data_IF_932883183209
#
_entry.id   IF_932883183209
#
_cell.length_a   1.000
_cell.length_b   1.000
_cell.length_c   1.000
_cell.angle_alpha   90.00
_cell.angle_beta   90.00
_cell.angle_gamma   90.00
#
_symmetry.space_group_name_H-M   'P 1'
#
loop_
_entity.id
_entity.type
_entity.pdbx_description
1 polymer ?
#
# COMPACT_ATOMS: atom_id res chain seq x y z
N UNK A 1 30.90 -17.42 -8.67
CA UNK A 1 29.37 -17.56 -7.44
C UNK A 1 28.94 -16.35 -7.75
N UNK A 2 27.55 -16.27 -8.55
CA UNK A 2 26.74 -15.44 -8.46
C UNK A 2 25.57 -14.74 -7.99
N UNK A 3 26.05 -14.10 -6.64
CA UNK A 3 25.15 -13.63 -5.74
C UNK A 3 24.32 -12.55 -6.54
N UNK A 4 22.96 -12.98 -6.65
CA UNK A 4 21.96 -12.08 -6.85
C UNK A 4 22.33 -10.58 -6.15
N UNK A 5 22.58 -9.78 -6.55
CA UNK A 5 22.53 -8.57 -5.94
C UNK A 5 20.99 -8.13 -5.63
N UNK A 6 20.64 -8.13 -4.50
CA UNK A 6 19.49 -7.95 -3.82
C UNK A 6 19.28 -6.63 -3.57
N UNK A 7 18.21 -5.98 -4.97
CA UNK A 7 18.22 -5.23 -5.27
C UNK A 7 17.20 -4.26 -3.76
N UNK A 8 17.72 -3.60 -3.97
CA UNK A 8 16.35 -2.60 -2.93
C UNK A 8 15.06 -2.45 -3.61
N UNK A 9 13.77 -2.63 -2.79
CA UNK A 9 12.42 -2.13 -3.28
C UNK A 9 12.53 -0.42 -3.36
N UNK A 10 12.25 -0.21 -4.67
CA UNK A 10 11.84 0.90 -4.95
C UNK A 10 10.82 1.64 -4.32
N UNK A 11 11.00 2.88 -3.78
CA UNK A 11 9.33 3.47 -3.60
C UNK A 11 9.77 5.06 -4.19
N UNK A 12 8.84 4.88 -4.81
CA UNK A 12 7.91 6.58 -5.93
C UNK A 12 7.60 7.07 -4.42
N UNK A 13 8.39 8.29 -4.12
CA UNK A 13 7.12 9.45 -3.13
C UNK A 13 7.08 10.61 -3.72
N UNK A 14 5.27 10.53 -3.99
CA UNK A 14 4.61 11.83 -4.70
C UNK A 14 4.11 12.75 -3.54
N UNK A 15 4.93 13.78 -3.24
CA UNK A 15 4.44 14.67 -2.25
C UNK A 15 4.69 15.99 -2.81
N UNK A 16 3.76 17.08 -2.59
CA UNK A 16 3.61 18.33 -2.76
C UNK A 16 4.64 19.27 -2.54
N UNK A 17 4.12 19.03 -0.82
CA UNK A 17 4.52 19.89 0.62
C UNK A 17 6.09 19.43 0.37
N UNK A 18 7.65 19.92 0.21
CA UNK A 18 8.98 19.84 0.53
C UNK A 18 9.26 19.15 1.57
N UNK A 19 8.76 19.86 2.49
CA UNK A 19 9.10 19.47 4.51
C UNK A 19 8.41 17.77 4.55
N UNK A 20 7.00 17.80 4.05
CA UNK A 20 6.83 16.41 4.55
C UNK A 20 7.25 15.20 3.44
N UNK A 21 7.84 15.62 2.29
CA UNK A 21 8.25 14.97 1.39
C UNK A 21 9.55 14.95 1.98
N UNK A 22 10.46 15.46 2.10
CA UNK A 22 11.81 15.17 2.96
C UNK A 22 11.78 14.18 3.85
N UNK A 23 10.67 14.51 4.96
CA UNK A 23 10.26 13.74 6.26
C UNK A 23 9.91 12.52 6.44
N UNK A 24 9.44 12.29 5.20
CA UNK A 24 9.02 10.88 4.67
C UNK A 24 9.66 9.64 4.23
N UNK A 25 11.03 10.96 3.34
CA UNK A 25 12.02 10.58 2.36
C UNK A 25 12.96 9.76 3.76
N UNK A 26 13.17 10.90 4.73
CA UNK A 26 14.22 10.41 5.84
C UNK A 26 13.64 9.51 6.51
N UNK A 27 12.68 9.00 6.65
CA UNK A 27 12.33 7.77 7.54
C UNK A 27 12.39 6.52 6.61
N UNK A 28 11.97 6.68 5.30
CA UNK A 28 12.24 5.42 4.53
C UNK A 28 14.16 5.30 4.28
N UNK A 29 14.18 6.38 4.54
CA UNK A 29 16.33 6.24 4.35
C UNK A 29 16.74 5.62 4.92
N UNK A 30 16.41 6.16 6.48
CA UNK A 30 16.95 5.22 7.50
C UNK A 30 16.61 4.05 8.11
N UNK A 31 15.46 3.15 7.53
CA UNK A 31 15.40 1.71 7.37
C UNK A 31 16.59 0.96 6.82
N UNK A 32 17.18 2.16 5.82
CA UNK A 32 17.70 1.50 4.64
C UNK A 32 17.98 0.29 3.63
N UNK A 33 16.34 -0.59 3.67
CA UNK A 33 16.23 -0.97 3.28
C UNK A 33 15.15 -0.56 1.65
N UNK A 34 15.19 0.58 1.34
CA UNK A 34 14.31 0.99 0.49
C UNK A 34 15.42 1.54 -0.10
N UNK A 35 15.00 2.09 -1.63
CA UNK A 35 15.84 3.41 -2.81
C UNK A 35 14.34 3.60 -2.54
N UNK A 36 14.48 4.98 -2.40
CA UNK A 36 13.46 6.40 -2.58
C UNK A 36 13.78 7.26 -3.24
N UNK A 37 13.03 7.45 -4.52
CA UNK A 37 12.53 8.82 -5.56
C UNK A 37 11.50 9.58 -5.01
N UNK A 38 11.39 11.05 -4.92
CA UNK A 38 10.85 11.81 -5.00
C UNK A 38 10.46 12.69 -5.87
N UNK A 39 9.04 12.72 -6.60
CA UNK A 39 8.32 13.68 -7.28
C UNK A 39 7.35 14.43 -6.39
N UNK A 40 7.49 16.41 -7.16
CA UNK A 40 6.27 16.98 -6.08
C UNK A 40 5.34 17.04 -7.03
N UNK A 41 5.08 16.55 -8.49
CA UNK A 41 4.23 16.97 -9.09
C UNK A 41 3.57 15.29 -9.70
N UNK A 42 2.43 15.06 -10.45
CA UNK A 42 2.10 14.12 -11.19
C UNK A 42 2.44 13.76 -12.23
N UNK A 43 2.36 14.84 -13.15
CA UNK A 43 3.40 14.57 -14.56
C UNK A 43 4.81 14.18 -13.96
N UNK A 44 5.83 14.68 -13.04
CA UNK A 44 6.88 14.72 -12.85
C UNK A 44 7.53 12.87 -12.26
N UNK A 45 6.01 12.22 -11.41
CA UNK A 45 6.13 10.93 -11.39
C UNK A 45 5.88 10.29 -12.35
N UNK A 46 4.91 10.56 -13.39
CA UNK A 46 4.50 9.40 -14.38
C UNK A 46 5.97 9.60 -15.19
N UNK A 47 6.75 10.43 -15.63
CA UNK A 47 7.75 10.49 -15.97
C UNK A 47 8.81 9.65 -15.51
N UNK A 48 9.26 9.95 -14.47
CA UNK A 48 9.95 9.12 -13.28
C UNK A 48 9.25 7.38 -13.46
N UNK A 49 8.60 7.20 -12.80
CA UNK A 49 8.10 5.81 -13.32
C UNK A 49 8.57 4.85 -14.46
N UNK A 50 8.11 6.18 -15.67
CA UNK A 50 8.81 5.16 -16.91
C UNK A 50 10.30 4.78 -17.10
N UNK A 51 11.03 5.68 -16.41
CA UNK A 51 12.34 5.73 -16.62
C UNK A 51 13.08 4.43 -15.51
N UNK A 52 12.11 4.66 -14.08
CA UNK A 52 12.74 3.90 -13.15
C UNK A 52 11.55 3.61 -12.19
N UNK A 53 11.26 2.15 -12.47
CA UNK A 53 9.97 1.55 -12.61
C UNK A 53 10.27 1.24 -10.72
N UNK A 54 9.01 1.91 -10.21
CA UNK A 54 8.98 1.73 -8.45
C UNK A 54 8.33 0.26 -8.32
N UNK A 55 8.63 0.00 -6.98
CA UNK A 55 7.54 -1.36 -6.05
C UNK A 55 6.47 -1.27 -5.44
N UNK A 56 6.63 0.82 -5.42
CA UNK A 56 5.52 1.20 -4.46
C UNK A 56 5.53 2.33 -5.19
N UNK A 57 4.53 3.10 -5.22
CA UNK A 57 4.03 4.41 -4.90
C UNK A 57 3.56 4.87 -3.73
N UNK A 58 4.05 5.90 -2.63
CA UNK A 58 3.30 6.84 -1.58
C UNK A 58 3.07 7.86 -2.50
N UNK A 59 1.73 8.43 -2.61
CA UNK A 59 1.02 9.54 -3.17
C UNK A 59 0.19 10.01 -2.35
N UNK A 60 0.23 11.27 -2.26
CA UNK A 60 -0.73 12.24 -1.49
C UNK A 60 -1.80 12.69 -2.15
N UNK A 61 -2.98 12.11 -1.59
CA UNK A 61 -3.88 12.54 -1.97
C UNK A 61 -4.57 14.47 -2.41
N UNK A 62 -4.11 15.05 -1.52
CA UNK A 62 -3.76 16.61 -2.33
C UNK A 62 -3.41 16.71 -3.82
N UNK A 63 -2.37 16.19 -4.33
CA UNK A 63 -1.10 16.00 -5.52
C UNK A 63 -2.75 15.47 -6.27
N UNK A 64 -3.18 14.21 -5.97
CA UNK A 64 -4.06 13.78 -7.02
C UNK A 64 -5.26 14.35 -7.01
N UNK A 65 -5.97 15.55 -5.92
CA UNK A 65 -6.92 16.04 -6.36
C UNK A 65 -7.04 17.42 -7.02
N UNK A 66 -5.17 18.07 -7.10
CA UNK A 66 -4.81 19.06 -7.77
C UNK A 66 -4.36 18.54 -9.36
N UNK A 67 -3.55 17.75 -9.49
CA UNK A 67 -3.34 16.99 -10.74
C UNK A 67 -4.20 16.29 -11.64
N UNK A 68 -4.85 15.56 -10.72
CA UNK A 68 -6.14 14.36 -11.46
C UNK A 68 -5.54 12.71 -12.02
N UNK A 69 -5.93 12.12 -12.61
CA UNK A 69 -5.39 10.97 -12.49
C UNK A 69 -3.77 10.97 -13.05
N UNK A 70 -3.38 9.35 -12.64
CA UNK A 70 -2.18 9.29 -12.49
C UNK A 70 -2.16 7.64 -12.74
N UNK A 71 -1.61 7.20 -13.81
CA UNK A 71 -0.75 5.77 -13.99
C UNK A 71 0.55 5.46 -13.65
N UNK A 72 0.97 4.62 -12.64
CA UNK A 72 2.30 5.13 -11.58
C UNK A 72 2.59 4.01 -12.40
N UNK A 73 2.08 2.33 -12.74
CA UNK A 73 2.38 1.31 -13.36
C UNK A 73 2.98 0.41 -11.85
N UNK A 74 2.59 0.93 -10.48
CA UNK A 74 3.05 0.46 -9.19
C UNK A 74 1.93 0.49 -8.10
N UNK A 75 1.99 -0.55 -7.52
CA UNK A 75 0.54 -0.43 -6.45
C UNK A 75 0.87 1.11 -5.63
N UNK A 76 -0.27 1.41 -5.35
CA UNK A 76 -0.20 2.79 -4.33
C UNK A 76 -0.74 2.81 -3.30
N UNK A 77 0.07 2.93 -2.25
CA UNK A 77 -0.40 3.92 -0.83
C UNK A 77 -0.52 5.11 -1.14
N UNK A 78 -1.71 5.44 -0.48
CA UNK A 78 -2.58 6.85 -0.65
C UNK A 78 -2.10 7.83 1.28
N UNK A 79 -1.44 9.12 1.28
CA UNK A 79 -1.31 9.58 1.98
C UNK A 79 -2.42 10.39 2.28
N UNK A 80 -3.57 10.20 3.24
CA UNK A 80 -4.87 11.16 3.10
C UNK A 80 -5.20 11.97 4.86
N UNK A 81 -5.32 12.95 4.71
CA UNK A 81 -5.78 13.52 6.10
C UNK A 81 -7.15 12.13 7.04
N UNK A 82 -8.10 12.12 5.77
CA UNK A 82 -9.06 10.91 6.30
C UNK A 82 -9.46 10.12 5.31
N UNK A 83 -10.67 9.02 5.50
CA UNK A 83 -10.73 8.41 4.88
C UNK A 83 -11.62 8.37 3.52
N UNK A 84 -12.34 9.42 3.77
CA UNK A 84 -13.06 10.66 3.04
C UNK A 84 -11.89 10.50 1.47
N UNK A 85 -11.04 11.48 2.40
CA UNK A 85 -10.50 12.14 1.51
C UNK A 85 -9.75 11.29 0.44
N UNK A 86 -9.32 9.76 1.36
CA UNK A 86 -8.66 8.91 0.76
C UNK A 86 -9.72 7.85 -0.28
N UNK A 87 -10.85 7.77 -0.22
CA UNK A 87 -11.59 7.28 -1.14
C UNK A 87 -12.11 8.06 -2.39
N UNK A 88 -11.75 9.53 -2.07
CA UNK A 88 -12.13 9.95 -3.42
C UNK A 88 -10.58 10.00 -4.65
N UNK A 89 -9.59 9.84 -3.76
CA UNK A 89 -8.11 9.83 -3.91
C UNK A 89 -7.65 8.81 -4.73
N UNK A 90 -8.63 7.83 -4.50
CA UNK A 90 -8.25 5.75 -4.90
C UNK A 90 -8.48 5.83 -6.32
N UNK A 91 -9.71 6.84 -6.68
CA UNK A 91 -10.56 6.26 -7.98
C UNK A 91 -9.38 7.19 -8.80
N UNK A 92 -8.51 7.99 -8.94
CA UNK A 92 -7.84 8.98 -9.61
C UNK A 92 -6.27 8.05 -9.62
N UNK A 93 -5.50 6.79 -8.99
CA UNK A 93 -4.76 6.08 -9.50
C UNK A 93 -4.88 4.55 -9.56
N UNK A 94 -4.21 3.92 -10.53
CA UNK A 94 -4.47 2.56 -11.23
C UNK A 94 -4.03 1.17 -10.87
N UNK A 95 -3.50 1.82 -9.23
CA UNK A 95 -3.77 0.43 -8.62
C UNK A 95 -3.42 0.71 -7.22
N UNK A 96 -4.96 1.41 -6.66
CA UNK A 96 -4.75 1.47 -5.27
C UNK A 96 -4.46 0.56 -4.04
N UNK A 97 -3.74 0.52 -3.27
CA UNK A 97 -3.76 -0.63 -2.04
C UNK A 97 -4.31 -0.36 -0.49
N UNK A 98 -4.59 0.81 -0.58
CA UNK A 98 -5.02 1.46 1.11
C UNK A 98 -4.48 2.78 1.07
N UNK A 99 -4.60 3.31 2.23
CA UNK A 99 -4.33 4.82 2.66
C UNK A 99 -3.56 4.67 4.13
N UNK A 100 -2.89 5.31 4.13
CA UNK A 100 -2.02 5.89 5.94
C UNK A 100 -2.41 7.41 5.95
N UNK A 101 -2.36 7.46 7.15
CA UNK A 101 -2.82 9.36 7.25
C UNK A 101 -1.37 9.83 7.73
N UNK A 102 -1.32 10.89 7.45
CA UNK A 102 -0.49 12.07 6.99
C UNK A 102 -0.06 12.00 8.18
N UNK A 103 -1.00 12.08 9.23
CA UNK A 103 -0.55 12.14 10.88
C UNK A 103 0.24 11.50 11.60
N UNK A 104 0.13 9.90 10.79
CA UNK A 104 0.52 8.68 10.98
C UNK A 104 1.89 8.93 11.66
N UNK A 105 1.96 8.13 12.97
CA UNK A 105 3.52 7.04 13.54
C UNK A 105 4.30 7.05 12.65
N UNK A 106 5.19 7.28 12.49
CA UNK A 106 6.17 6.69 11.34
C UNK A 106 6.66 5.56 11.17
N UNK A 107 6.59 4.48 12.45
CA UNK A 107 6.58 3.01 12.65
C UNK A 107 5.00 2.59 11.94
N UNK A 108 4.10 3.03 11.71
CA UNK A 108 2.71 2.54 11.08
C UNK A 108 2.87 3.07 9.91
N UNK A 109 3.50 4.31 9.09
CA UNK A 109 3.97 4.12 7.32
C UNK A 109 5.24 3.42 7.18
N UNK A 110 5.80 2.60 8.22
CA UNK A 110 6.95 2.01 7.64
C UNK A 110 6.30 0.32 7.79
N UNK A 111 5.39 -0.16 8.73
CA UNK A 111 4.54 -1.26 8.89
C UNK A 111 3.53 -1.30 7.17
N UNK A 112 2.54 -0.18 6.74
CA UNK A 112 2.12 -0.44 5.82
C UNK A 112 3.07 -0.73 4.49
N UNK A 113 3.58 0.00 4.63
CA UNK A 113 4.91 0.40 3.20
C UNK A 113 5.52 -1.12 3.15
N UNK A 114 6.27 -1.89 4.25
CA UNK A 114 7.06 -3.30 4.40
C UNK A 114 6.17 -4.15 4.04
N UNK A 115 4.43 -3.97 4.47
CA UNK A 115 3.11 -5.10 4.14
C UNK A 115 2.98 -5.48 2.99
N UNK A 116 3.13 -4.05 2.26
CA UNK A 116 2.49 -3.87 1.13
C UNK A 116 3.40 -4.59 -0.23
N UNK A 117 5.16 -4.45 0.02
CA UNK A 117 6.38 -4.85 -0.52
C UNK A 117 6.10 -5.99 -0.29
N UNK A 118 5.95 -6.73 0.57
CA UNK A 118 6.03 -8.11 1.00
C UNK A 118 4.69 -8.69 0.64
N UNK A 119 3.74 -8.56 1.01
CA UNK A 119 2.38 -9.32 -0.07
C UNK A 119 2.77 -8.94 -1.50
N UNK A 120 2.76 -8.10 -1.89
CA UNK A 120 2.93 -8.37 -3.36
C UNK A 120 4.04 -9.60 -3.84
N UNK A 121 4.73 -10.04 -2.88
CA UNK A 121 5.99 -11.30 -3.38
C UNK A 121 4.78 -12.39 -3.13
N UNK A 122 3.89 -12.39 -2.48
CA UNK A 122 3.09 -13.72 -1.78
C UNK A 122 1.53 -13.77 -2.63
N UNK A 123 1.07 -12.64 -3.44
CA UNK A 123 0.00 -12.69 -4.13
C UNK A 123 -0.73 -13.63 -4.75
N UNK A 124 0.38 -14.53 -4.70
CA UNK A 124 -0.44 -16.05 -5.62
C UNK A 124 -1.03 -16.53 -4.71
N UNK A 125 -0.32 -16.92 -2.97
CA UNK A 125 -0.74 -17.73 -2.35
C UNK A 125 -1.49 -17.15 -0.87
N UNK A 126 -1.76 -16.23 -0.58
CA UNK A 126 -2.70 -15.58 0.13
C UNK A 126 -4.31 -15.93 -0.22
N UNK A 127 -4.29 -15.66 -1.31
CA UNK A 127 -6.08 -15.40 -1.41
C UNK A 127 -6.97 -16.84 -1.09
N UNK A 128 -6.08 -17.61 -1.31
CA UNK A 128 -6.56 -18.89 -1.46
C UNK A 128 -7.01 -19.45 0.84
N UNK A 129 -6.13 -19.21 1.69
CA UNK A 129 -6.15 -18.74 2.66
C UNK A 129 -7.29 -18.69 3.53
N UNK A 130 -7.16 -17.21 3.01
CA UNK A 130 -8.26 -16.42 4.08
C UNK A 130 -9.95 -16.83 3.52
N UNK A 131 -10.07 -17.37 2.17
CA UNK A 131 -11.15 -17.95 1.66
C UNK A 131 -11.42 -19.49 2.89
N UNK A 132 -10.30 -19.87 2.87
CA UNK A 132 -10.41 -21.41 3.23
C UNK A 132 -11.11 -21.03 4.68
N UNK A 133 -10.41 -20.00 5.80
CA UNK A 133 -10.96 -19.86 7.35
C UNK A 133 -12.05 -19.77 7.29
N UNK A 134 -12.42 -18.44 6.29
CA UNK A 134 -14.18 -17.99 6.17
C UNK A 134 -14.88 -18.85 6.16
N UNK A 135 -14.66 -19.89 5.27
CA UNK A 135 -15.66 -20.66 5.08
C UNK A 135 -15.65 -22.12 6.20
N UNK A 136 -14.21 -22.32 6.86
CA UNK A 136 -14.64 -23.13 8.11
C UNK A 136 -15.13 -22.40 9.09
N UNK A 137 -14.61 -21.20 9.28
CA UNK A 137 -15.69 -20.48 10.56
C UNK A 137 -17.57 -20.49 10.78
N UNK A 138 -18.06 -20.68 9.40
CA UNK A 138 -19.10 -20.92 8.55
C UNK A 138 -19.47 -22.20 8.87
N UNK A 139 -19.26 -22.95 8.49
CA UNK A 139 -19.23 -24.58 8.78
C UNK A 139 -18.98 -24.88 10.13
N UNK A 140 -18.46 -24.70 11.24
CA UNK A 140 -18.24 -24.59 12.46
C UNK A 140 -19.41 -24.02 13.21
N UNK A 141 -19.91 -22.70 12.82
CA UNK A 141 -20.79 -22.45 13.03
C UNK A 141 -22.44 -23.22 13.10
N UNK A 142 -22.60 -23.32 11.64
CA UNK A 142 -23.43 -23.82 11.24
C UNK A 142 -23.66 -25.57 12.01
N UNK A 143 -22.83 -26.17 12.37
CA UNK A 143 -22.74 -27.46 13.12
C UNK A 143 -22.90 -27.42 14.09
N UNK A 144 -22.26 -26.36 15.23
CA UNK A 144 -22.73 -25.91 16.13
C UNK A 144 -24.36 -25.83 16.59
N UNK A 145 -24.80 -24.76 15.74
CA UNK A 145 -26.19 -24.62 15.57
C UNK A 145 -27.29 -25.60 15.37
N UNK A 146 -26.61 -26.60 14.92
CA UNK A 146 -27.21 -27.92 14.28
C UNK A 146 -27.41 -28.93 15.84
N UNK A 147 -26.01 -29.22 16.42
CA UNK A 147 -26.13 -29.95 17.03
C UNK A 147 -26.88 -29.23 18.69
N UNK A 148 -27.14 -27.67 18.34
CA UNK A 148 -27.92 -27.16 20.02
C UNK A 148 -29.64 -27.93 19.68
N UNK A 149 -29.75 -27.43 17.86
CA UNK A 149 -31.22 -27.61 17.17
C UNK A 149 -31.75 -29.36 17.90
N UNK A 150 -30.29 -30.00 18.04
CA UNK A 150 -31.03 -31.71 18.26
C UNK A 150 -30.82 -31.90 20.05
N UNK A 151 -30.11 -31.08 20.39
CA UNK A 151 -30.01 -30.90 21.56
C UNK A 151 -31.67 -30.44 22.92
N UNK A 152 -32.14 -29.55 22.08
CA UNK A 152 -33.64 -28.68 22.44
C UNK A 152 -34.33 -29.74 22.11
N UNK A 153 -34.43 -30.41 21.05
CA UNK A 153 -35.88 -31.42 20.26
C UNK A 153 -35.73 -32.96 21.33
#
# INVERSE_FOLDING_TARGET
>A
MYRPAISRPRVLLVVSHPSVGAAIETILRLERRYEVRRAAKLAEAVNLARSWPADLALVDALVLRRDGRAELGAPALILAGGAAEAAAAERSVDNPQGWVAKDAPSADLVAAVEHLLTGSLTTEAGSLALFGIGVLVLVLAGLLLYLIWIAVV
#
